data_IF_833416130542
#
_entry.id   IF_833416130542
#
_cell.length_a   1.000
_cell.length_b   1.000
_cell.length_c   1.000
_cell.angle_alpha   90.00
_cell.angle_beta   90.00
_cell.angle_gamma   90.00
#
_symmetry.space_group_name_H-M   'P 1'
#
loop_
_entity.id
_entity.type
_entity.pdbx_description
1 polymer ?
#
# COMPACT_ATOMS: atom_id res chain seq x y z
N UNK A 1 12.38 26.35 -4.97
CA UNK A 1 12.12 25.28 -4.34
C UNK A 1 10.20 25.22 -3.72
N UNK A 2 9.78 23.93 -3.63
CA UNK A 2 8.38 23.95 -3.56
C UNK A 2 8.25 24.14 -2.28
N UNK A 3 6.88 24.71 -1.72
CA UNK A 3 6.73 24.57 -0.20
C UNK A 3 6.23 23.02 0.21
N UNK A 4 6.17 22.63 0.96
CA UNK A 4 5.29 21.47 1.50
C UNK A 4 3.33 21.30 1.07
N UNK A 5 3.20 22.42 0.66
CA UNK A 5 1.64 22.79 -0.15
C UNK A 5 1.39 22.09 -1.36
N UNK A 6 2.65 22.90 -2.01
CA UNK A 6 2.71 22.29 -3.26
C UNK A 6 2.62 21.00 -3.58
N UNK A 7 3.68 20.38 -2.45
CA UNK A 7 4.19 19.11 -3.00
C UNK A 7 3.68 18.15 -2.29
N UNK A 8 2.54 18.57 -1.25
CA UNK A 8 1.45 17.53 -1.21
C UNK A 8 0.34 17.28 -2.22
N UNK A 9 0.31 18.74 -2.64
CA UNK A 9 -0.79 18.71 -3.81
C UNK A 9 -0.34 17.49 -5.15
N UNK A 10 0.43 18.18 -5.16
CA UNK A 10 1.81 16.91 -6.38
C UNK A 10 1.42 15.63 -6.34
N UNK A 11 1.85 15.39 -5.19
CA UNK A 11 1.17 13.70 -4.10
C UNK A 11 0.12 13.24 -4.27
N UNK A 12 -1.20 14.47 -3.90
CA UNK A 12 -2.07 13.95 -4.19
C UNK A 12 -2.68 13.56 -5.64
N UNK A 13 -2.21 14.46 -6.51
CA UNK A 13 -2.42 14.11 -8.00
C UNK A 13 -1.94 13.13 -8.77
N UNK A 14 -0.89 12.87 -8.03
CA UNK A 14 0.49 11.98 -8.71
C UNK A 14 -0.23 10.56 -8.10
N UNK A 15 -1.09 10.34 -7.31
CA UNK A 15 -1.99 9.18 -6.59
C UNK A 15 -3.07 8.98 -7.27
N UNK A 16 -3.53 10.19 -7.61
CA UNK A 16 -4.73 10.22 -8.85
C UNK A 16 -4.58 9.47 -9.75
N UNK A 17 -3.31 9.91 -10.44
CA UNK A 17 -3.26 9.11 -11.76
C UNK A 17 -2.73 7.89 -11.68
N UNK A 18 -2.45 7.36 -10.65
CA UNK A 18 -1.78 6.08 -10.66
C UNK A 18 -3.23 4.84 -10.79
N UNK A 19 -3.36 4.53 -11.79
CA UNK A 19 -4.37 3.34 -11.74
C UNK A 19 -4.94 2.50 -10.56
N UNK A 20 -3.10 1.67 -10.35
CA UNK A 20 -3.60 0.95 -9.55
C UNK A 20 -3.81 1.44 -7.59
N UNK A 21 -3.97 2.62 -7.94
CA UNK A 21 -4.20 2.95 -6.46
C UNK A 21 -5.31 3.96 -6.07
N UNK A 22 -6.29 3.42 -5.37
CA UNK A 22 -7.38 3.77 -4.55
C UNK A 22 -6.95 5.06 -3.53
N UNK A 23 -6.78 6.36 -4.35
CA UNK A 23 -6.40 7.17 -3.98
C UNK A 23 -7.78 7.54 -2.39
N UNK A 24 -8.69 7.89 -3.32
CA UNK A 24 -9.46 8.27 -1.89
C UNK A 24 -9.28 7.76 -0.15
N UNK A 25 -8.29 6.23 0.08
CA UNK A 25 -8.01 5.93 1.37
C UNK A 25 -6.81 6.15 1.70
N UNK A 26 -6.56 7.31 1.19
CA UNK A 26 -5.18 7.75 1.22
C UNK A 26 -5.03 8.88 1.74
N UNK A 27 -4.51 9.35 3.26
CA UNK A 27 -3.65 10.91 3.06
C UNK A 27 -2.76 10.76 2.83
N UNK A 28 -2.84 12.42 2.82
CA UNK A 28 -1.06 12.54 2.32
C UNK A 28 -1.12 13.85 3.19
N UNK A 29 0.13 13.91 4.17
CA UNK A 29 0.81 14.69 5.08
C UNK A 29 2.33 15.45 4.28
N UNK A 30 2.72 16.32 4.17
CA UNK A 30 3.76 16.99 4.00
C UNK A 30 4.57 17.28 4.77
N UNK A 31 5.75 17.33 5.85
CA UNK A 31 6.66 18.60 6.31
C UNK A 31 8.16 18.59 6.24
N UNK A 32 8.49 19.61 6.10
CA UNK A 32 9.86 19.69 5.36
C UNK A 32 10.42 18.54 4.15
N UNK A 33 9.60 18.54 3.68
CA UNK A 33 9.39 17.69 2.42
C UNK A 33 9.80 16.36 2.48
N UNK A 34 9.40 15.57 3.48
CA UNK A 34 9.26 14.55 4.02
C UNK A 34 7.57 14.13 3.50
N UNK A 35 7.22 13.63 3.34
CA UNK A 35 5.70 12.56 2.74
C UNK A 35 5.67 11.90 3.87
N UNK A 36 4.40 12.19 4.27
CA UNK A 36 3.74 11.09 4.88
C UNK A 36 2.25 10.04 4.30
N UNK A 37 2.20 8.88 3.87
CA UNK A 37 0.98 8.35 3.31
C UNK A 37 0.35 7.66 4.68
N UNK A 38 -0.46 7.78 4.87
CA UNK A 38 -1.56 7.11 5.88
C UNK A 38 -2.81 6.48 5.49
N UNK A 39 -3.17 5.49 5.84
CA UNK A 39 -4.74 4.70 5.28
C UNK A 39 -4.53 3.50 5.56
N UNK A 40 -5.70 2.98 4.33
CA UNK A 40 -5.26 1.23 4.39
C UNK A 40 -5.68 1.14 2.72
N UNK A 41 -5.39 -0.20 2.36
CA UNK A 41 -5.32 -0.50 1.12
C UNK A 41 -6.23 -1.89 1.26
N UNK A 42 -6.50 -2.35 -0.06
CA UNK A 42 -7.00 -3.51 -0.25
C UNK A 42 -5.89 -4.86 -0.91
N UNK A 43 -4.63 -4.34 -1.07
CA UNK A 43 -3.65 -5.44 -1.62
C UNK A 43 -2.18 -4.69 -1.54
N UNK A 44 -1.25 -5.81 -1.34
CA UNK A 44 0.26 -5.35 -1.25
C UNK A 44 0.59 -4.79 -2.32
N UNK A 45 0.51 -4.95 -3.78
CA UNK A 45 0.65 -4.27 -4.91
C UNK A 45 0.24 -2.91 -4.92
N UNK A 46 -1.01 -2.08 -4.75
CA UNK A 46 -1.73 -1.25 -4.88
C UNK A 46 -0.76 -0.21 -3.85
N UNK A 47 -0.22 -1.12 -2.26
CA UNK A 47 0.60 -0.27 -1.32
C UNK A 47 2.05 -0.05 -2.02
N UNK A 48 2.36 -1.01 -2.93
CA UNK A 48 4.06 -0.57 -3.61
C UNK A 48 3.61 0.18 -4.62
N UNK A 49 2.31 0.43 -5.45
CA UNK A 49 2.27 1.56 -6.61
C UNK A 49 2.08 2.80 -5.49
N UNK A 50 1.21 3.16 -4.81
CA UNK A 50 1.08 4.19 -3.92
C UNK A 50 2.44 4.33 -3.42
N UNK A 51 3.51 3.88 -3.33
CA UNK A 51 5.03 4.57 -2.50
C UNK A 51 5.80 4.68 -3.84
N UNK A 52 5.47 3.75 -4.93
CA UNK A 52 6.40 4.57 -6.08
C UNK A 52 5.57 5.33 -6.73
N UNK A 53 4.54 5.64 -6.76
CA UNK A 53 3.71 7.38 -6.83
C UNK A 53 4.44 8.21 -6.30
N UNK A 54 4.17 7.71 -5.18
CA UNK A 54 5.07 9.60 -4.34
C UNK A 54 6.34 10.26 -4.49
N UNK A 55 7.35 8.59 -4.95
CA UNK A 55 8.50 8.73 -5.08
C UNK A 55 9.07 9.57 -6.47
N UNK A 56 8.18 9.31 -7.21
CA UNK A 56 8.11 9.77 -8.71
C UNK A 56 7.76 11.42 -9.01
N UNK A 57 7.14 12.01 -7.32
CA UNK A 57 6.77 13.49 -7.48
C UNK A 57 8.48 14.03 -6.97
N UNK A 58 8.80 14.51 -8.23
CA UNK A 58 10.00 15.69 -7.79
C UNK A 58 9.91 16.61 -6.93
N UNK A 59 10.63 16.73 -5.72
CA UNK A 59 10.97 17.64 -4.57
C UNK A 59 10.55 16.98 -3.19
N UNK A 60 10.28 15.45 -3.36
CA UNK A 60 10.13 14.50 -1.71
C UNK A 60 11.59 14.36 -1.76
N UNK A 61 11.75 14.59 -0.57
CA UNK A 61 13.16 13.83 0.24
C UNK A 61 13.11 12.81 0.63
N UNK A 62 12.31 12.67 1.78
CA UNK A 62 11.86 11.44 2.54
C UNK A 62 10.37 10.63 2.06
N UNK A 63 10.13 9.34 2.38
CA UNK A 63 8.74 8.64 2.24
C UNK A 63 8.80 7.80 3.62
N UNK A 64 7.89 8.39 4.32
CA UNK A 64 6.86 7.37 5.49
C UNK A 64 5.44 7.02 4.86
N UNK A 65 5.56 5.61 5.37
CA UNK A 65 4.31 4.67 4.98
C UNK A 65 3.77 4.14 6.40
N UNK A 66 2.43 4.80 6.83
CA UNK A 66 1.78 4.52 7.52
C UNK A 66 0.28 3.55 6.90
N UNK A 67 0.61 2.79 5.87
CA UNK A 67 -0.46 2.34 5.12
C UNK A 67 -0.69 1.00 5.78
N UNK A 68 -1.72 0.48 5.83
CA UNK A 68 -2.38 -1.00 6.50
C UNK A 68 -3.03 -1.47 5.30
N UNK A 69 -2.84 -3.00 4.78
CA UNK A 69 -3.36 -4.17 3.84
C UNK A 69 -4.52 -4.40 4.78
N UNK A 70 -5.67 -4.46 4.24
CA UNK A 70 -6.79 -4.83 4.96
C UNK A 70 -7.52 -5.27 3.16
N UNK A 71 -7.08 -6.87 3.22
CA UNK A 71 -7.81 -7.70 2.34
C UNK A 71 -9.23 -7.77 2.22
N UNK A 72 -9.80 -7.73 1.12
CA UNK A 72 -11.03 -8.11 1.15
C UNK A 72 -11.89 -9.46 1.19
N UNK A 73 -12.70 -9.15 2.06
CA UNK A 73 -13.55 -10.58 3.08
C UNK A 73 -12.90 -11.82 2.41
N UNK A 74 -13.20 -12.29 1.35
CA UNK A 74 -12.84 -13.77 0.83
C UNK A 74 -11.45 -13.46 0.45
N UNK A 75 -10.52 -12.85 0.37
CA UNK A 75 -8.89 -13.27 0.53
C UNK A 75 -8.41 -13.07 2.13
N UNK A 76 -9.24 -12.71 3.05
CA UNK A 76 -8.77 -13.45 4.23
C UNK A 76 -8.62 -14.75 4.47
N UNK A 77 -7.31 -15.06 4.51
CA UNK A 77 -6.67 -16.44 5.70
C UNK A 77 -7.25 -16.16 6.71
N UNK A 78 -7.50 -17.07 7.78
CA UNK A 78 -6.92 -17.74 9.15
C UNK A 78 -6.13 -18.13 9.18
N UNK A 79 -5.14 -17.92 9.92
CA UNK A 79 -4.02 -19.01 10.44
C UNK A 79 -5.36 -20.42 11.16
N UNK A 80 -6.33 -20.91 10.94
CA UNK A 80 -6.72 -22.29 10.80
C UNK A 80 -7.19 -22.67 9.57
N UNK A 81 -7.44 -21.32 8.42
CA UNK A 81 -7.44 -21.82 7.14
C UNK A 81 -5.90 -22.28 6.23
N UNK A 82 -4.56 -21.47 7.01
CA UNK A 82 -3.38 -22.12 6.72
C UNK A 82 -3.10 -23.51 7.10
N UNK A 83 -3.22 -23.44 8.20
CA UNK A 83 -2.62 -24.74 9.13
C UNK A 83 -3.72 -25.95 8.04
N UNK A 84 -5.03 -25.87 7.74
CA UNK A 84 -5.86 -26.72 6.84
C UNK A 84 -5.18 -26.96 5.78
N UNK A 85 -4.67 -26.00 5.01
CA UNK A 85 -4.12 -25.94 3.69
C UNK A 85 -2.93 -26.95 3.55
N UNK A 86 -1.75 -26.67 4.63
CA UNK A 86 -0.48 -26.66 4.90
C UNK A 86 -0.86 -28.59 5.12
N UNK A 87 -1.48 -28.99 6.00
CA UNK A 87 -1.49 -30.12 6.50
C UNK A 87 -2.20 -30.96 5.29
N UNK A 88 -3.42 -30.76 4.53
CA UNK A 88 -3.76 -31.49 3.32
C UNK A 88 -2.87 -31.99 2.32
N UNK A 89 -1.66 -30.68 1.60
CA UNK A 89 -0.79 -30.70 1.15
C UNK A 89 0.26 -31.78 1.44
N UNK A 90 0.50 -31.66 2.69
CA UNK A 90 1.81 -32.61 3.82
C UNK A 90 0.97 -34.24 3.58
N UNK A 91 -0.11 -34.39 3.89
CA UNK A 91 -0.46 -35.52 4.34
C UNK A 91 -0.83 -35.85 2.60
N UNK A 92 -1.59 -35.81 1.84
CA UNK A 92 -1.24 -35.88 0.22
C UNK A 92 0.00 -36.03 -0.12
N UNK A 93 1.18 -36.13 0.31
CA UNK A 93 2.71 -35.91 -0.42
C UNK A 93 3.09 -37.70 0.19
N UNK A 94 2.62 -37.94 1.58
CA UNK A 94 3.08 -38.97 2.26
C UNK A 94 1.83 -40.45 1.45
N UNK A 95 0.69 -40.29 1.24
CA UNK A 95 0.25 -41.12 0.22
C UNK A 95 0.48 -41.03 -0.88
N UNK A 96 1.38 -41.18 -1.88
CA UNK A 96 1.37 -41.82 -3.03
C UNK A 96 3.17 -42.31 -2.77
#
# INVERSE_FOLDING_TARGET
MKTDLQLKHDVEAELEWEPAVAASNIGVEVKDGVVTLAGHLASLREKIAAEQAAQRVGGVRALVVELDVRLPGDDMRTDADIAHIVREVLTDQFNK
#
